data_IF_926314653562
#
_entry.id   IF_926314653562
#
_cell.length_a   1.000
_cell.length_b   1.000
_cell.length_c   1.000
_cell.angle_alpha   90.00
_cell.angle_beta   90.00
_cell.angle_gamma   90.00
#
_symmetry.space_group_name_H-M   'P 1'
#
loop_
_entity.id
_entity.type
_entity.pdbx_description
1 polymer ?
#
# COMPACT_ATOMS: atom_id res chain seq x y z
N UNK A 1 -4.04 15.64 2.22
CA UNK A 1 -3.25 14.92 1.47
C UNK A 1 -4.01 13.79 1.06
N UNK A 2 -3.81 13.23 -0.18
CA UNK A 2 -4.72 12.03 -1.34
C UNK A 2 -4.11 11.11 -0.55
N UNK A 3 -4.90 9.79 -0.33
CA UNK A 3 -4.64 8.19 -0.52
C UNK A 3 -5.76 7.65 -0.61
N UNK A 4 -5.11 6.23 -0.36
CA UNK A 4 -5.88 5.25 -0.77
C UNK A 4 -5.58 4.16 -0.56
N UNK A 5 -6.90 3.15 0.55
CA UNK A 5 -6.42 2.24 0.69
C UNK A 5 -7.17 0.90 -0.20
N UNK A 6 -5.99 -0.16 -0.33
CA UNK A 6 -6.65 -1.59 -1.32
C UNK A 6 -7.28 -2.11 -0.61
N UNK A 7 -8.52 -2.71 -0.63
CA UNK A 7 -9.53 -3.14 0.36
C UNK A 7 -10.30 -4.21 -0.99
N UNK A 8 -9.99 -4.35 -1.99
CA UNK A 8 -11.11 -5.34 -2.49
C UNK A 8 -10.65 -6.31 -2.62
N UNK A 9 -9.42 -7.28 -1.90
CA UNK A 9 -9.16 -8.74 -1.82
C UNK A 9 -10.14 -9.33 -1.18
N UNK A 10 -10.35 -10.63 -1.77
CA UNK A 10 -11.27 -11.55 -1.42
C UNK A 10 -10.84 -12.41 -0.62
N UNK A 11 -9.46 -12.18 0.22
CA UNK A 11 -9.47 -12.63 1.75
C UNK A 11 -9.31 -14.57 2.16
N UNK A 12 -9.01 -14.85 0.46
CA UNK A 12 -9.02 -16.47 0.44
C UNK A 12 -8.34 -17.35 1.82
N UNK A 13 -7.17 -16.58 2.16
CA UNK A 13 -6.41 -17.21 3.09
C UNK A 13 -6.80 -17.03 4.56
N UNK A 14 -7.97 -16.40 4.58
CA UNK A 14 -8.25 -15.91 6.12
C UNK A 14 -10.18 -17.26 6.27
N UNK A 15 -9.88 -17.50 5.41
CA UNK A 15 -11.26 -18.44 5.31
C UNK A 15 -10.94 -19.28 6.77
N UNK A 16 -12.43 -19.91 7.29
CA UNK A 16 -13.38 -19.51 7.27
C UNK A 16 -14.15 -17.92 7.72
N UNK A 17 -13.13 -16.78 8.31
CA UNK A 17 -13.37 -15.47 8.97
C UNK A 17 -13.83 -14.89 7.77
N UNK A 18 -13.25 -15.13 6.82
CA UNK A 18 -13.68 -14.32 5.41
C UNK A 18 -14.70 -14.93 4.50
N UNK A 19 -15.56 -15.63 5.31
CA UNK A 19 -17.17 -15.94 4.02
C UNK A 19 -17.91 -14.64 4.99
N UNK A 20 -18.01 -14.51 6.00
CA UNK A 20 -18.67 -13.55 6.61
C UNK A 20 -18.29 -11.72 6.65
N UNK A 21 -17.02 -11.65 6.89
CA UNK A 21 -16.19 -10.50 7.36
C UNK A 21 -15.43 -10.41 5.54
N UNK A 22 -15.44 -8.88 5.31
CA UNK A 22 -14.93 -8.77 4.29
C UNK A 22 -12.92 -8.75 5.06
N UNK A 23 -11.88 -8.68 4.12
CA UNK A 23 -10.57 -8.57 4.48
C UNK A 23 -9.85 -7.54 5.72
N UNK A 24 -11.00 -6.25 4.64
CA UNK A 24 -10.44 -5.50 4.92
C UNK A 24 -11.13 -4.54 6.70
N UNK A 25 -12.33 -5.45 7.05
CA UNK A 25 -13.06 -5.37 8.20
C UNK A 25 -12.86 -6.61 9.35
N UNK A 26 -11.52 -7.03 9.09
CA UNK A 26 -11.08 -7.89 9.71
C UNK A 26 -10.25 -6.97 11.67
N UNK A 27 -10.76 -7.77 11.95
CA UNK A 27 -10.31 -6.97 13.59
C UNK A 27 -8.83 -7.56 14.11
N UNK A 28 -7.95 -6.68 14.30
CA UNK A 28 -7.22 -6.71 15.07
C UNK A 28 -7.05 -6.56 16.20
N UNK A 29 -6.70 -6.93 17.34
CA UNK A 29 -7.08 -6.25 18.57
C UNK A 29 -7.98 -5.78 19.15
N UNK A 30 -9.60 -6.13 18.20
CA UNK A 30 -10.79 -5.44 18.51
C UNK A 30 -11.07 -3.90 17.67
N UNK A 31 -9.90 -3.77 16.63
CA UNK A 31 -10.06 -2.81 15.54
C UNK A 31 -10.05 -3.50 14.57
N UNK A 32 -10.60 -2.94 13.48
CA UNK A 32 -10.88 -3.24 12.25
C UNK A 32 -9.56 -2.67 11.18
N UNK A 33 -9.43 -3.33 10.28
CA UNK A 33 -7.77 -2.86 9.40
C UNK A 33 -8.03 -1.94 8.83
N UNK A 34 -9.40 -1.90 8.53
CA UNK A 34 -9.44 -0.36 7.34
C UNK A 34 -9.24 0.82 8.57
N UNK A 35 -9.88 0.64 9.80
CA UNK A 35 -9.79 1.69 10.76
C UNK A 35 -8.47 1.92 10.95
N UNK A 36 -7.57 0.87 11.42
CA UNK A 36 -6.25 1.25 11.57
C UNK A 36 -6.00 1.81 10.79
N UNK A 37 -5.83 1.43 9.24
CA UNK A 37 -4.82 2.16 8.08
C UNK A 37 -5.73 3.52 7.98
N UNK A 38 -6.63 4.01 7.99
CA UNK A 38 -7.46 4.84 7.71
C UNK A 38 -6.75 6.23 8.66
N UNK A 39 -6.84 5.68 9.96
CA UNK A 39 -6.53 6.58 11.54
C UNK A 39 -4.76 7.15 10.96
N UNK A 40 -4.30 6.15 10.85
CA UNK A 40 -2.86 6.14 10.55
C UNK A 40 -2.48 7.29 9.49
N UNK A 41 -3.17 6.63 7.86
CA UNK A 41 -3.15 8.05 7.24
C UNK A 41 -3.89 9.13 7.39
N UNK A 42 -4.47 9.24 8.52
CA UNK A 42 -5.71 11.02 8.37
C UNK A 42 -4.20 11.20 9.95
N UNK A 43 -3.24 10.61 10.52
CA UNK A 43 -2.30 11.23 11.71
C UNK A 43 -1.35 11.43 10.63
N UNK A 44 -1.67 10.77 9.35
CA UNK A 44 -0.35 11.84 8.50
C UNK A 44 -0.37 12.70 7.81
N UNK A 45 -1.86 13.05 7.60
CA UNK A 45 -2.72 13.88 7.03
C UNK A 45 -3.23 14.22 6.03
N UNK A 46 -3.81 12.84 5.54
CA UNK A 46 -4.66 12.91 4.74
C UNK A 46 -5.68 12.92 4.91
N UNK A 47 -6.68 13.69 4.57
CA UNK A 47 -8.03 14.58 4.19
C UNK A 47 -8.33 13.92 3.41
N UNK A 48 -8.44 13.63 2.52
CA UNK A 48 -8.85 12.31 1.38
C UNK A 48 -8.63 11.27 1.32
N UNK A 49 -9.67 10.17 1.87
CA UNK A 49 -9.06 8.89 1.42
C UNK A 49 -10.43 8.09 0.47
N UNK A 50 -9.92 7.50 -0.59
CA UNK A 50 -10.50 6.42 -1.47
C UNK A 50 -9.98 5.39 -0.58
N UNK A 51 -11.44 4.16 -0.23
CA UNK A 51 -11.26 2.37 -0.38
C UNK A 51 -12.02 2.23 -1.32
N UNK A 52 -11.25 0.82 -2.15
CA UNK A 52 -11.40 0.47 -2.73
C UNK A 52 -12.04 -1.49 -2.38
N UNK A 53 -13.17 -1.35 -3.25
CA UNK A 53 -14.56 -2.65 -2.46
C UNK A 53 -14.31 -3.39 -3.57
N UNK A 54 -14.54 -4.90 -3.78
CA UNK A 54 -15.18 -5.97 -4.47
C UNK A 54 -15.61 -7.34 -3.80
N UNK A 55 -15.37 -7.51 -2.93
CA UNK A 55 -16.03 -8.98 -2.26
C UNK A 55 -16.77 -8.27 -1.12
N UNK A 56 -18.01 -8.57 -1.00
CA UNK A 56 -18.50 -7.95 0.63
C UNK A 56 -18.71 -6.04 0.86
N UNK A 57 -18.54 -5.74 -0.38
CA UNK A 57 -18.60 -4.22 -0.44
C UNK A 57 -19.67 -3.40 0.82
N UNK A 58 -20.86 -3.91 0.43
CA UNK A 58 -22.04 -3.39 1.46
C UNK A 58 -21.39 -2.98 2.83
N UNK A 59 -21.00 -4.31 3.66
CA UNK A 59 -20.29 -3.87 4.92
C UNK A 59 -19.68 -3.06 5.23
N UNK A 60 -18.38 -3.08 3.83
CA UNK A 60 -17.63 -1.75 3.82
C UNK A 60 -17.88 -0.43 3.75
N UNK A 61 -18.46 -0.21 3.03
CA UNK A 61 -19.51 1.26 2.50
C UNK A 61 -20.20 1.46 3.83
N UNK A 62 -20.84 0.13 4.61
CA UNK A 62 -21.69 0.78 6.04
C UNK A 62 -20.81 1.51 7.24
N UNK A 63 -19.62 0.49 6.87
CA UNK A 63 -18.65 0.74 8.24
C UNK A 63 -18.23 2.16 8.02
N UNK A 64 -17.78 3.07 6.25
CA UNK A 64 -17.06 3.74 6.10
C UNK A 64 -18.21 5.02 6.12
N UNK A 65 -19.75 4.97 5.91
CA UNK A 65 -20.71 5.82 6.01
C UNK A 65 -21.14 6.02 7.99
N UNK A 66 -20.50 4.71 8.77
CA UNK A 66 -21.19 5.06 10.14
C UNK A 66 -20.12 5.82 10.87
N UNK A 67 -19.04 6.00 10.64
CA UNK A 67 -17.58 6.10 11.25
C UNK A 67 -17.59 8.14 11.19
N UNK A 68 -17.11 8.58 12.21
CA UNK A 68 -17.02 9.88 12.05
C UNK A 68 -15.53 10.11 11.82
N UNK A 69 -14.86 10.64 10.95
CA UNK A 69 -13.51 10.60 10.25
C UNK A 69 -13.21 11.99 10.38
N UNK A 70 -12.46 12.30 11.39
CA UNK A 70 -11.97 13.19 11.72
C UNK A 70 -10.27 13.38 11.81
N UNK A 71 -9.61 14.49 11.38
CA UNK A 71 -8.18 15.03 11.55
C UNK A 71 -8.00 15.74 13.10
N UNK A 72 -6.49 15.34 13.83
CA UNK A 72 -6.23 15.94 15.53
C UNK A 72 -6.92 16.77 15.83
N UNK A 73 -7.19 18.18 14.78
CA UNK A 73 -8.00 19.18 15.11
C UNK A 73 -9.40 19.40 14.58
N UNK A 74 -10.14 18.02 14.66
CA UNK A 74 -11.23 17.92 14.37
C UNK A 74 -12.21 18.74 13.37
N UNK A 75 -11.57 18.72 12.01
CA UNK A 75 -11.73 18.46 10.79
C UNK A 75 -12.10 17.44 10.17
N UNK A 76 -13.26 17.69 9.24
CA UNK A 76 -14.24 16.19 8.89
C UNK A 76 -12.75 15.67 7.54
N UNK A 77 -12.99 14.47 7.60
CA UNK A 77 -12.04 13.92 6.35
C UNK A 77 -12.80 13.30 5.40
N UNK A 78 -12.98 13.53 4.07
CA UNK A 78 -13.68 12.93 3.25
C UNK A 78 -13.14 11.54 3.21
N UNK A 79 -13.84 10.43 2.98
CA UNK A 79 -14.04 8.96 2.68
C UNK A 79 -14.39 8.54 2.03
N UNK A 80 -14.44 7.95 1.07
CA UNK A 80 -15.01 7.82 -0.12
C UNK A 80 -14.89 6.14 -0.39
N UNK A 81 -15.89 5.23 -1.33
CA UNK A 81 -16.01 4.02 -1.89
C UNK A 81 -15.51 3.60 -3.17
N UNK A 82 -14.57 3.16 -4.23
CA UNK A 82 -14.45 2.42 -5.15
C UNK A 82 -14.90 1.38 -5.41
N UNK A 83 -16.14 1.08 -5.93
CA UNK A 83 -16.70 0.25 -5.94
C UNK A 83 -15.64 -0.86 -6.97
N UNK A 84 -16.19 -2.39 -7.54
CA UNK A 84 -15.39 -3.12 -8.19
C UNK A 84 -16.42 -4.51 -8.23
N UNK A 85 -17.33 -4.11 -8.55
CA UNK A 85 -18.82 -5.16 -9.02
C UNK A 85 -18.40 -6.42 -9.86
N UNK A 86 -17.42 -6.20 -10.80
CA UNK A 86 -17.08 -7.18 -11.74
C UNK A 86 -15.69 -7.97 -10.78
N UNK A 87 -15.77 -8.16 -9.84
CA UNK A 87 -14.52 -8.73 -8.85
C UNK A 87 -12.83 -7.61 -8.96
N UNK A 88 -12.18 -8.18 -8.51
CA UNK A 88 -10.74 -7.33 -7.83
C UNK A 88 -10.20 -6.88 -8.99
N UNK A 89 -9.74 -5.92 -9.65
CA UNK A 89 -8.73 -5.16 -10.39
C UNK A 89 -7.19 -4.86 -10.06
N UNK A 90 -7.38 -6.23 -9.40
CA UNK A 90 -6.21 -5.84 -8.67
C UNK A 90 -5.17 -4.23 -8.35
N UNK A 91 -4.36 -4.35 -7.77
CA UNK A 91 -3.82 -3.26 -6.62
C UNK A 91 -3.35 -2.07 -8.12
N UNK A 92 -2.88 -2.07 -9.25
CA UNK A 92 -2.79 -1.37 -10.49
C UNK A 92 -4.27 -0.48 -11.09
N UNK A 93 -4.89 -1.83 -11.34
CA UNK A 93 -6.43 -1.12 -11.72
C UNK A 93 -7.19 -0.64 -11.15
N UNK A 94 -7.26 -0.69 -9.68
CA UNK A 94 -7.89 -0.26 -8.61
C UNK A 94 -7.41 1.19 -8.45
N UNK A 95 -6.03 1.61 -8.68
CA UNK A 95 -5.62 3.23 -9.07
C UNK A 95 -5.93 3.35 -10.31
N UNK A 96 -5.83 2.59 -11.11
CA UNK A 96 -6.43 3.49 -12.20
C UNK A 96 -7.90 3.58 -12.77
N UNK A 97 -9.07 2.57 -11.81
CA UNK A 97 -10.33 3.81 -11.55
C UNK A 97 -10.68 4.49 -10.67
N UNK A 98 -9.38 4.54 -9.84
CA UNK A 98 -9.77 5.17 -8.63
C UNK A 98 -8.97 6.71 -9.10
N UNK A 99 -8.42 6.89 -10.61
CA UNK A 99 -7.33 7.53 -11.36
C UNK A 99 -8.30 9.24 -10.93
N UNK A 100 -9.08 9.52 -11.16
CA UNK A 100 -9.90 10.96 -10.98
C UNK A 100 -10.06 11.31 -9.54
N UNK A 101 -10.36 10.53 -8.65
CA UNK A 101 -10.25 10.96 -7.13
C UNK A 101 -8.65 11.97 -6.67
N UNK A 102 -7.56 11.30 -7.43
CA UNK A 102 -6.33 11.91 -7.07
C UNK A 102 -6.14 13.30 -7.60
N UNK A 103 -5.79 14.65 -6.70
CA UNK A 103 -5.03 15.96 -7.48
C UNK A 103 -3.72 15.51 -7.80
N UNK A 104 -3.56 16.37 -9.57
CA UNK A 104 -2.60 16.01 -10.46
C UNK A 104 -1.69 17.27 -9.77
N UNK A 105 -1.65 17.75 -8.63
CA UNK A 105 -0.49 19.34 -8.08
C UNK A 105 0.31 18.32 -7.03
N UNK A 106 -0.16 17.27 -6.41
CA UNK A 106 0.49 16.73 -5.18
C UNK A 106 0.79 15.01 -5.30
N UNK A 107 1.75 14.55 -4.79
CA UNK A 107 2.03 13.02 -4.45
C UNK A 107 0.38 12.87 -3.62
N UNK A 108 0.32 11.37 -4.13
CA UNK A 108 -0.92 10.55 -3.00
C UNK A 108 0.15 9.46 -2.43
N UNK A 109 -0.77 8.63 -1.24
CA UNK A 109 -0.17 7.49 -0.59
C UNK A 109 -1.27 6.14 -0.77
N UNK A 110 -0.91 4.95 -1.28
CA UNK A 110 -1.33 4.07 -0.81
C UNK A 110 -1.15 2.89 -0.01
N UNK A 111 -1.83 2.77 0.27
CA UNK A 111 -1.85 1.64 1.83
C UNK A 111 -2.66 0.23 1.39
N UNK A 112 -2.02 -0.88 1.30
CA UNK A 112 -2.70 -2.24 1.45
C UNK A 112 -3.66 -2.13 2.52
N UNK A 113 -4.84 -2.45 2.88
CA UNK A 113 -5.59 -2.60 3.98
C UNK A 113 -5.48 -4.20 5.04
N UNK A 114 -4.33 -4.41 4.86
CA UNK A 114 -4.33 -6.17 5.55
C UNK A 114 -2.55 -5.63 5.97
N UNK A 115 -2.20 -4.90 6.04
CA UNK A 115 -0.63 -4.54 6.60
C UNK A 115 -0.95 -3.85 7.80
N UNK A 116 -0.28 -4.41 8.88
CA UNK A 116 0.26 -3.75 9.92
C UNK A 116 1.95 -3.18 9.39
N UNK A 117 1.85 -1.77 10.21
CA UNK A 117 3.14 -1.18 9.77
C UNK A 117 3.54 -0.24 10.73
N UNK A 118 4.87 0.34 11.08
CA UNK A 118 5.62 1.29 11.49
C UNK A 118 6.04 2.17 11.00
N UNK A 119 5.85 1.74 9.36
CA UNK A 119 6.58 3.23 8.37
C UNK A 119 5.76 4.49 8.91
N UNK A 120 6.65 5.64 8.42
CA UNK A 120 6.34 7.24 8.94
C UNK A 120 5.86 7.83 8.00
N UNK A 121 4.42 6.94 7.45
CA UNK A 121 3.94 7.67 6.39
C UNK A 121 3.78 9.14 6.03
N UNK A 122 3.62 10.13 6.38
CA UNK A 122 4.08 11.51 6.55
C UNK A 122 5.58 11.39 5.94
N UNK A 123 6.76 11.09 6.63
CA UNK A 123 7.81 11.04 6.22
C UNK A 123 7.89 10.81 4.64
N UNK A 124 7.66 9.49 4.29
CA UNK A 124 7.21 8.55 3.07
C UNK A 124 6.89 9.82 1.95
N UNK A 125 6.06 10.25 2.39
CA UNK A 125 4.88 11.43 1.30
C UNK A 125 5.90 12.58 1.35
N UNK A 126 6.46 13.04 2.39
CA UNK A 126 7.12 14.31 1.61
C UNK A 126 8.22 13.83 1.35
N UNK A 127 9.19 12.41 1.10
CA UNK A 127 9.86 11.97 0.48
C UNK A 127 9.99 12.51 -0.68
N UNK A 128 8.92 11.73 -1.41
CA UNK A 128 8.39 11.89 -2.71
C UNK A 128 7.55 13.23 -3.16
N UNK A 129 7.35 13.74 -2.11
CA UNK A 129 7.16 15.51 -2.28
C UNK A 129 8.51 16.08 -2.93
N UNK A 130 9.22 16.11 -2.06
CA UNK A 130 10.25 17.26 -1.97
C UNK A 130 11.50 16.47 -3.21
N UNK A 131 11.01 15.06 -4.10
CA UNK A 131 12.05 14.05 -4.59
C UNK A 131 12.12 15.63 -5.88
N UNK A 132 13.88 15.63 -6.10
CA UNK A 132 13.90 16.15 -7.85
C UNK A 132 14.64 15.39 -8.63
N UNK A 133 14.32 14.29 -8.28
CA UNK A 133 15.54 12.83 -9.82
C UNK A 133 14.46 11.68 -10.25
N UNK A 134 13.21 12.57 -10.81
CA UNK A 134 12.06 12.61 -11.46
C UNK A 134 11.80 11.08 -11.33
N UNK A 135 11.72 10.45 -9.89
CA UNK A 135 11.05 8.99 -9.14
C UNK A 135 10.02 9.07 -9.49
N UNK A 136 8.88 8.60 -9.61
CA UNK A 136 7.30 8.22 -10.16
C UNK A 136 7.06 7.12 -8.74
N UNK A 137 7.49 6.59 -7.90
CA UNK A 137 7.01 6.38 -6.53
C UNK A 137 8.20 5.84 -5.88
N UNK A 138 7.87 6.33 -4.28
CA UNK A 138 8.75 5.35 -3.85
C UNK A 138 7.93 4.34 -2.00
N UNK A 139 8.42 3.92 -2.31
CA UNK A 139 8.11 1.74 -2.04
C UNK A 139 8.45 2.46 -0.48
N UNK A 140 7.97 1.86 0.58
CA UNK A 140 8.50 1.59 1.78
C UNK A 140 8.62 0.10 1.92
N UNK A 141 9.74 -0.03 2.60
CA UNK A 141 10.59 -1.40 2.43
C UNK A 141 10.99 -1.53 3.96
N UNK A 142 11.46 -2.66 4.04
CA UNK A 142 12.29 -3.75 5.12
C UNK A 142 13.22 -4.35 4.82
N UNK A 143 13.65 -5.23 5.93
CA UNK A 143 14.62 -6.14 5.54
C UNK A 143 13.85 -7.41 5.36
N UNK A 144 14.39 -8.22 4.34
CA UNK A 144 13.76 -9.22 3.68
C UNK A 144 13.85 -10.41 4.52
N UNK A 145 12.00 -10.86 4.70
CA UNK A 145 11.98 -11.49 5.63
C UNK A 145 11.01 -12.81 4.71
N UNK A 146 10.28 -12.21 3.38
CA UNK A 146 9.73 -13.17 2.59
C UNK A 146 10.13 -13.64 1.32
N UNK A 147 9.85 -14.48 0.65
CA UNK A 147 10.24 -14.96 -0.17
C UNK A 147 10.00 -14.43 -1.42
N UNK A 148 9.30 -13.15 -1.48
CA UNK A 148 8.85 -12.03 -2.57
C UNK A 148 9.59 -10.98 -2.01
N UNK A 149 10.83 -11.18 -2.47
CA UNK A 149 11.71 -9.64 -2.19
C UNK A 149 11.81 -8.78 -3.59
N UNK A 150 12.17 -7.51 -3.12
CA UNK A 150 12.47 -6.49 -4.31
C UNK A 150 14.35 -6.30 -4.33
N UNK A 151 14.79 -6.28 -5.36
CA UNK A 151 16.19 -5.65 -5.62
C UNK A 151 16.13 -4.34 -5.86
N UNK A 152 16.80 -3.34 -4.92
CA UNK A 152 17.51 -2.08 -4.71
C UNK A 152 18.38 -2.18 -5.25
N UNK A 153 19.45 -1.00 -5.95
CA UNK A 153 20.36 -0.19 -6.12
C UNK A 153 20.37 1.39 -6.50
N UNK A 154 21.77 1.78 -6.47
CA UNK A 154 21.53 3.58 -6.29
C UNK A 154 20.87 4.01 -7.78
N UNK A 155 20.24 2.87 -8.58
CA UNK A 155 19.07 3.32 -9.84
C UNK A 155 18.21 3.66 -9.20
N UNK A 156 17.81 2.54 -7.71
CA UNK A 156 16.49 2.57 -7.41
C UNK A 156 15.47 1.31 -7.69
N UNK A 157 14.58 1.20 -7.75
CA UNK A 157 14.15 -0.62 -8.31
C UNK A 157 14.97 -1.44 -9.38
N UNK A 158 15.81 -2.71 -9.51
CA UNK A 158 16.40 -3.09 -10.93
C UNK A 158 16.15 -4.78 -10.70
N UNK A 159 14.73 -4.98 -9.97
CA UNK A 159 14.64 -6.40 -10.32
C UNK A 159 13.85 -6.85 -9.04
N UNK A 160 13.38 -8.52 -8.89
CA UNK A 160 12.96 -9.10 -7.81
C UNK A 160 13.23 -10.20 -7.71
N UNK A 161 13.04 -11.31 -6.88
CA UNK A 161 12.96 -12.09 -6.03
C UNK A 161 11.51 -13.04 -6.14
N UNK A 162 11.24 -14.29 -5.94
CA UNK A 162 9.85 -14.92 -6.27
C UNK A 162 10.63 -16.64 -5.37
N UNK A 163 9.76 -16.48 -4.40
CA UNK A 163 9.67 -18.09 -3.62
C UNK A 163 11.49 -18.73 -4.14
N UNK A 164 12.08 -17.51 -3.32
CA UNK A 164 13.58 -17.62 -2.52
C UNK A 164 14.28 -18.28 -3.60
N UNK A 165 13.95 -18.29 -5.10
CA UNK A 165 14.85 -18.39 -6.19
C UNK A 165 15.16 -17.40 -6.79
N UNK A 166 15.83 -17.45 -7.98
CA UNK A 166 16.86 -16.84 -8.44
C UNK A 166 16.51 -15.28 -9.11
N UNK A 167 17.46 -14.49 -8.85
CA UNK A 167 17.39 -12.85 -8.71
C UNK A 167 16.87 -12.62 -10.48
N UNK A 168 15.86 -11.83 -10.79
CA UNK A 168 14.82 -11.88 -11.88
C UNK A 168 15.57 -9.68 -12.19
N UNK A 169 16.46 -9.72 -12.81
CA UNK A 169 16.99 -8.28 -13.04
C UNK A 169 15.82 -7.61 -13.75
N UNK A 170 15.41 -6.32 -13.95
CA UNK A 170 14.91 -5.79 -14.99
C UNK A 170 15.93 -4.73 -15.42
N UNK A 171 16.65 -4.68 -15.14
CA UNK A 171 18.08 -3.80 -15.87
C UNK A 171 19.51 -4.08 -15.54
N UNK A 172 20.47 -3.70 -15.80
CA UNK A 172 21.43 -3.51 -15.55
C UNK A 172 21.95 -2.83 -13.65
N UNK A 173 22.88 -3.73 -13.52
CA UNK A 173 23.12 -3.23 -11.88
C UNK A 173 23.56 -1.88 -12.40
N UNK A 174 23.45 -0.72 -11.43
CA UNK A 174 23.86 0.51 -11.05
C UNK A 174 24.26 0.52 -9.14
N UNK A 175 25.41 -0.39 -9.06
CA UNK A 175 26.34 -0.41 -8.14
C UNK A 175 25.60 -1.72 -7.19
N UNK A 176 26.26 -2.33 -5.79
CA UNK A 176 25.76 -2.86 -5.01
C UNK A 176 24.29 -3.35 -4.69
N UNK A 177 23.51 -4.47 -4.81
CA UNK A 177 22.25 -4.98 -4.83
C UNK A 177 21.58 -4.56 -3.28
N UNK A 178 20.29 -4.18 -3.00
CA UNK A 178 20.17 -4.77 -1.41
C UNK A 178 18.04 -5.72 -1.78
N UNK A 179 18.83 -7.05 -1.02
CA UNK A 179 17.24 -7.70 -1.07
C UNK A 179 16.39 -7.13 -0.19
N UNK A 180 15.37 -6.67 -0.30
CA UNK A 180 14.48 -5.72 0.49
C UNK A 180 12.86 -6.78 0.29
N UNK A 181 11.98 -6.46 1.15
CA UNK A 181 10.27 -6.59 1.41
C UNK A 181 9.81 -5.27 0.71
N UNK A 182 8.85 -5.20 -0.17
CA UNK A 182 7.99 -4.57 0.13
C UNK A 182 6.66 -4.25 1.18
N UNK A 183 6.86 -3.82 1.72
CA UNK A 183 6.13 -3.11 3.15
C UNK A 183 4.43 -2.88 2.97
N UNK A 184 4.28 -2.79 1.77
CA UNK A 184 2.69 -2.72 0.96
C UNK A 184 2.06 -1.74 1.21
N UNK A 185 3.34 -0.65 1.38
CA UNK A 185 2.60 0.82 1.51
C UNK A 185 3.36 1.94 0.55
N UNK A 186 2.87 2.85 -0.24
CA UNK A 186 3.88 3.32 -0.92
C UNK A 186 3.26 4.74 -0.88
N UNK A 187 4.40 5.73 -1.80
CA UNK A 187 4.12 7.26 -2.46
C UNK A 187 4.03 7.41 -3.67
N UNK A 188 3.42 8.05 -4.02
CA UNK A 188 3.03 8.10 -5.97
C UNK A 188 3.04 9.63 -6.09
N UNK A 189 3.81 9.97 -7.32
CA UNK A 189 3.57 10.99 -8.16
C UNK A 189 3.01 11.19 -8.63
N UNK A 190 2.13 12.56 -8.90
CA UNK A 190 0.95 12.54 -10.24
C UNK A 190 1.13 11.81 -11.19
N UNK A 191 2.03 11.60 -11.89
CA UNK A 191 2.44 11.49 -13.33
C UNK A 191 2.82 9.86 -13.55
N UNK A 192 2.87 9.47 -12.14
CA UNK A 192 2.40 7.86 -12.05
C UNK A 192 1.44 7.79 -12.79
N UNK A 193 -0.35 8.12 -12.34
CA UNK A 193 -1.35 8.52 -13.25
C UNK A 193 -1.38 8.26 -14.73
N UNK A 194 -0.60 8.74 -15.39
CA UNK A 194 -0.28 9.01 -16.74
C UNK A 194 -0.04 7.92 -17.26
N UNK A 195 1.18 6.76 -16.82
CA UNK A 195 1.50 5.97 -17.04
C UNK A 195 0.49 4.33 -16.33
N UNK A 196 -0.35 4.62 -15.62
CA UNK A 196 -0.96 3.92 -15.24
C UNK A 196 -2.48 3.55 -16.33
N UNK A 197 -2.77 5.22 -16.64
CA UNK A 197 -4.21 5.64 -17.22
C UNK A 197 -3.63 4.97 -18.93
N UNK A 198 -2.08 5.11 -19.08
CA UNK A 198 -2.15 4.90 -20.92
C UNK A 198 -1.95 3.02 -20.98
N UNK A 199 -2.72 2.24 -19.98
CA UNK A 199 -2.45 0.96 -19.70
C UNK A 199 -3.96 0.56 -20.40
N UNK A 200 -3.79 -0.53 -21.47
CA UNK A 200 -4.60 -1.14 -22.08
C UNK A 200 -5.51 -2.33 -21.44
N UNK A 201 -5.08 -2.65 -20.39
CA UNK A 201 -5.47 -3.59 -18.98
C UNK A 201 -6.38 -2.82 -18.14
N UNK A 202 -7.26 -3.48 -17.61
CA UNK A 202 -8.23 -2.95 -16.37
C UNK A 202 -8.01 -3.67 -15.46
N UNK A 203 -7.18 -4.90 -15.41
CA UNK A 203 -7.14 -5.41 -14.12
C UNK A 203 -5.43 -5.87 -14.11
N UNK A 204 -4.76 -5.60 -13.37
CA UNK A 204 -3.29 -5.78 -13.81
C UNK A 204 -2.69 -5.21 -11.81
N UNK A 205 -1.84 -5.95 -11.61
CA UNK A 205 -0.40 -5.46 -10.60
C UNK A 205 0.33 -4.10 -10.46
N UNK A 206 -0.11 -3.38 -10.06
CA UNK A 206 0.62 -1.82 -9.67
C UNK A 206 2.38 -2.34 -9.77
N UNK A 207 2.42 -3.58 -9.23
CA UNK A 207 4.24 -4.14 -9.54
C UNK A 207 4.58 -3.91 -11.05
N UNK A 208 3.69 -4.75 -11.65
CA UNK A 208 3.73 -4.87 -12.69
C UNK A 208 4.51 -3.10 -13.91
N UNK A 209 4.00 -2.34 -13.12
CA UNK A 209 4.42 -0.92 -13.36
C UNK A 209 5.73 -0.46 -13.41
N UNK A 210 6.05 -0.81 -11.82
CA UNK A 210 7.39 -0.28 -11.30
C UNK A 210 8.33 -1.40 -12.04
N UNK A 211 8.07 -2.61 -12.23
CA UNK A 211 9.02 -3.34 -13.00
C UNK A 211 8.97 -2.41 -14.00
N UNK A 212 7.97 -2.28 -14.91
CA UNK A 212 8.40 -1.55 -16.34
C UNK A 212 9.14 -0.08 -16.18
N UNK A 213 8.66 0.25 -15.28
CA UNK A 213 9.39 1.69 -14.96
C UNK A 213 10.93 1.83 -14.59
N UNK A 214 11.19 0.56 -13.72
CA UNK A 214 12.40 0.15 -13.69
C UNK A 214 13.21 -0.42 -14.91
N UNK A 215 12.40 -1.05 -15.34
CA UNK A 215 12.93 -1.88 -17.34
C UNK A 215 13.32 -0.38 -18.62
N UNK A 216 12.60 0.00 -18.26
CA UNK A 216 12.45 1.88 -18.99
C UNK A 216 13.60 2.82 -18.21
N UNK A 217 14.42 2.47 -17.48
CA UNK A 217 15.65 3.24 -16.39
C UNK A 217 14.82 4.53 -15.70
N UNK A 218 13.35 4.59 -15.71
CA UNK A 218 12.43 5.54 -15.08
C UNK A 218 12.74 5.06 -13.23
N UNK A 219 13.22 6.24 -13.15
CA UNK A 219 13.11 5.61 -11.34
C UNK A 219 12.85 5.64 -10.30
N UNK A 220 12.74 4.38 -9.81
CA UNK A 220 11.11 3.95 -8.36
C UNK A 220 12.33 3.74 -7.41
N UNK A 221 11.79 4.81 -5.98
CA UNK A 221 12.61 4.45 -5.10
C UNK A 221 12.36 3.65 -3.96
N UNK A 222 13.13 3.61 -3.21
CA UNK A 222 13.18 2.46 -1.46
C UNK A 222 12.83 3.83 -0.90
N UNK A 223 12.15 3.24 0.16
CA UNK A 223 11.98 4.34 1.60
C UNK A 223 12.21 3.43 3.06
N UNK A 224 13.50 3.46 3.56
CA UNK A 224 14.00 2.59 4.35
C UNK A 224 13.69 2.55 5.63
N UNK A 225 12.64 3.90 5.65
CA UNK A 225 12.27 4.55 7.55
C UNK A 225 13.19 5.93 7.71
N UNK A 226 12.77 6.81 8.81
CA UNK A 226 13.50 8.07 9.35
C UNK A 226 14.55 7.97 10.06
N UNK A 227 14.53 6.95 10.98
CA UNK A 227 15.40 6.56 12.32
C UNK A 227 16.37 5.41 12.10
N UNK A 228 17.36 5.23 13.16
CA UNK A 228 18.49 3.96 13.30
C UNK A 228 17.87 2.75 13.09
N UNK A 229 16.61 2.60 12.78
CA UNK A 229 16.06 1.11 13.17
C UNK A 229 14.93 1.01 11.48
N UNK A 230 15.19 -0.28 10.73
CA UNK A 230 14.32 -0.55 9.78
C UNK A 230 12.83 -0.56 9.95
N UNK A 231 12.28 -0.06 8.31
CA UNK A 231 11.07 -0.30 8.64
C UNK A 231 10.46 -1.78 9.48
N UNK A 232 9.12 -2.07 10.27
CA UNK A 232 8.23 -3.36 10.24
C UNK A 232 6.93 -3.80 9.73
N UNK A 233 6.72 -4.93 9.21
CA UNK A 233 5.51 -4.70 8.77
C UNK A 233 5.09 -6.12 9.00
N UNK A 234 3.59 -6.30 9.14
CA UNK A 234 3.52 -7.87 8.93
C UNK A 234 1.49 -7.44 8.16
N UNK A 235 1.72 -8.48 7.06
CA UNK A 235 0.96 -9.13 6.31
C UNK A 235 -0.12 -10.08 7.41
N UNK A 236 -1.46 -9.55 7.68
CA UNK A 236 -2.50 -10.03 8.09
C UNK A 236 -3.18 -10.90 6.74
N UNK A 237 -2.44 -11.76 6.58
CA UNK A 237 -3.16 -12.64 5.05
C UNK A 237 -3.85 -13.99 5.74
N UNK A 238 -3.16 -14.24 6.77
CA UNK A 238 -3.51 -15.64 7.04
C UNK A 238 -3.92 -15.80 8.75
N UNK A 239 -4.84 -17.13 9.11
CA UNK A 239 -5.38 -16.94 10.57
C UNK A 239 -4.20 -16.89 11.43
N UNK A 240 -2.48 -17.56 11.05
CA UNK A 240 -1.64 -17.65 12.38
C UNK A 240 -0.88 -16.38 12.01
N UNK A 241 -1.30 -15.74 10.93
CA UNK A 241 -0.50 -14.15 10.62
C UNK A 241 -1.44 -13.26 11.63
N UNK A 242 -2.98 -13.39 11.60
CA UNK A 242 -3.89 -12.69 12.40
C UNK A 242 -3.52 -12.91 14.16
N UNK A 243 -3.36 -14.09 14.57
CA UNK A 243 -2.93 -14.39 15.54
C UNK A 243 -1.59 -13.66 16.31
N UNK A 244 -0.18 -13.51 15.28
CA UNK A 244 0.73 -12.58 15.41
C UNK A 244 0.05 -11.30 15.45
N UNK A 245 -0.45 -10.85 15.01
CA UNK A 245 -0.79 -9.49 14.74
C UNK A 245 -1.72 -8.96 15.94
N UNK A 246 -2.44 -9.59 16.47
CA UNK A 246 -3.18 -9.84 17.75
C UNK A 246 -1.59 -9.53 19.24
N UNK A 247 -1.35 -10.38 18.87
CA UNK A 247 -0.21 -10.92 20.11
C UNK A 247 1.16 -9.38 19.85
N UNK A 248 1.51 -8.65 18.46
CA UNK A 248 2.04 -7.48 18.25
C UNK A 248 1.07 -6.49 18.63
N UNK A 249 0.22 -6.26 18.77
CA UNK A 249 -0.53 -5.09 19.20
C UNK A 249 -0.87 -5.19 20.49
N UNK A 250 -1.02 -6.51 21.08
CA UNK A 250 -1.41 -6.46 22.73
C UNK A 250 0.01 -6.15 23.37
N UNK A 251 0.98 -6.19 22.91
CA UNK A 251 2.38 -6.07 23.38
C UNK A 251 2.89 -4.31 22.94
N UNK A 252 2.31 -3.82 22.31
CA UNK A 252 2.47 -2.44 22.22
C UNK A 252 3.65 -2.52 20.84
N UNK A 253 3.77 -3.63 19.93
CA UNK A 253 4.21 -3.22 18.41
C UNK A 253 3.32 -2.60 17.92
N UNK A 254 3.45 -1.79 17.03
CA UNK A 254 2.41 -0.86 15.70
C UNK A 254 0.93 -0.64 16.25
N UNK A 255 1.17 0.17 17.74
CA UNK A 255 0.08 0.77 18.17
C UNK A 255 0.19 2.07 18.01
#
# INVERSE_FOLDING_TARGET
MDAMILAAGLGTRLRPLTLRTPKALVEVDGVPMLERVARRLIAAGADRILVNVSYLAAPVQAYVDGADWRTADGAPVEVVISDEPDGPLETGGGIKKAAAFFRRDAPFLVHNADILTDVDLAALWHTQRDASDGRLATLAVAEARTDRALLFDDGGLAGYTLDGGEPKPMRDPDGPRRVVDFCGVQACAPSLLDTIEARDEATFSIMDVYLGLARDGTRVAAFDGTGARPNRFLDVGTLERLEEANEAVSTGDFA
#
